data_IF_404848025189
#
_entry.id   IF_404848025189
#
_cell.length_a   1.000
_cell.length_b   1.000
_cell.length_c   1.000
_cell.angle_alpha   90.00
_cell.angle_beta   90.00
_cell.angle_gamma   90.00
#
_symmetry.space_group_name_H-M   'P 1'
#
loop_
_entity.id
_entity.type
_entity.pdbx_description
1 polymer ?
#
# COMPACT_ATOMS: atom_id res chain seq x y z
N UNK A 1 -1.83 52.48 -0.96
CA UNK A 1 -3.06 50.89 -0.20
C UNK A 1 -2.88 50.28 -1.51
N UNK A 2 -2.35 50.09 -2.49
CA UNK A 2 -2.33 49.22 -3.43
C UNK A 2 -1.12 47.91 -3.44
N UNK A 3 -0.15 48.76 -2.60
CA UNK A 3 1.07 47.64 -2.73
C UNK A 3 0.97 46.03 -1.49
N UNK A 4 0.27 46.43 -0.62
CA UNK A 4 0.05 45.34 0.17
C UNK A 4 -1.23 44.27 -0.34
N UNK A 5 -1.79 45.18 -1.20
CA UNK A 5 -2.88 43.89 -1.63
C UNK A 5 -1.47 42.72 -3.07
N UNK A 6 -0.67 43.23 -3.84
CA UNK A 6 -0.26 42.80 -4.78
C UNK A 6 0.75 42.12 -4.24
N UNK A 7 1.38 41.99 -2.85
CA UNK A 7 2.32 41.42 -2.40
C UNK A 7 2.31 39.83 -1.90
N UNK A 8 0.04 40.25 -0.89
CA UNK A 8 -0.37 38.74 -0.43
C UNK A 8 -0.95 38.18 -1.88
N UNK A 9 -1.18 38.71 -2.90
CA UNK A 9 -1.33 38.32 -3.76
C UNK A 9 -0.79 37.37 -4.31
N UNK A 10 0.65 37.52 -4.84
CA UNK A 10 1.41 37.00 -5.18
C UNK A 10 2.30 36.03 -4.28
N UNK A 11 2.20 36.05 -2.60
CA UNK A 11 2.14 35.31 -2.01
C UNK A 11 1.35 33.77 -1.29
N UNK A 12 -0.09 33.88 -1.81
CA UNK A 12 -1.11 33.58 -2.21
C UNK A 12 -0.57 32.36 -3.60
N UNK A 13 -0.29 33.04 -4.41
CA UNK A 13 -0.24 32.49 -5.88
C UNK A 13 1.25 31.21 -5.59
N UNK A 14 2.44 31.91 -4.71
CA UNK A 14 3.21 30.83 -4.66
C UNK A 14 2.96 29.58 -3.59
N UNK A 15 2.01 29.63 -2.73
CA UNK A 15 1.48 28.75 -1.96
C UNK A 15 0.54 28.09 -2.84
N UNK A 16 0.03 28.18 -3.53
CA UNK A 16 -0.75 27.46 -4.12
C UNK A 16 0.45 26.35 -5.09
N UNK A 17 1.40 26.84 -5.79
CA UNK A 17 1.76 26.20 -6.42
C UNK A 17 2.50 24.89 -6.19
N UNK A 18 2.75 25.28 -5.19
CA UNK A 18 3.48 24.38 -4.08
C UNK A 18 2.09 22.99 -3.64
N UNK A 19 1.59 23.94 -3.14
CA UNK A 19 0.23 22.75 -2.64
C UNK A 19 -0.34 21.59 -3.70
N UNK A 20 -0.80 22.32 -4.75
CA UNK A 20 -1.19 21.70 -5.95
C UNK A 20 -0.62 20.30 -6.12
N UNK A 21 1.02 20.14 -6.62
CA UNK A 21 1.10 18.93 -6.85
C UNK A 21 1.23 17.95 -5.52
N UNK A 22 1.20 18.23 -3.99
CA UNK A 22 1.21 17.31 -3.49
C UNK A 22 0.03 16.61 -3.06
N UNK A 23 -0.92 17.61 -3.73
CA UNK A 23 -2.70 16.63 -3.48
C UNK A 23 -2.38 15.47 -5.12
N UNK A 24 -1.52 15.33 -5.72
CA UNK A 24 -1.50 14.43 -7.03
C UNK A 24 -1.34 12.94 -6.89
N UNK A 25 -1.13 12.52 -5.60
CA UNK A 25 -0.32 11.20 -5.68
C UNK A 25 -1.12 9.94 -5.26
N UNK A 26 -2.72 10.39 -5.38
CA UNK A 26 -3.79 9.39 -5.27
C UNK A 26 -3.74 8.60 -6.40
N UNK A 27 -3.76 8.96 -7.91
CA UNK A 27 -3.61 8.34 -8.84
C UNK A 27 -2.66 8.33 -9.83
N UNK A 28 -1.26 8.31 -9.69
CA UNK A 28 -0.56 8.45 -10.93
C UNK A 28 -0.66 7.43 -11.93
N UNK A 29 -1.00 7.67 -13.14
CA UNK A 29 -1.52 6.67 -14.59
C UNK A 29 -0.12 6.59 -15.44
N UNK A 30 0.56 5.07 -15.47
CA UNK A 30 -0.78 4.34 -15.70
C UNK A 30 -0.31 3.34 -14.16
N UNK A 31 -1.93 2.70 -13.75
CA UNK A 31 -2.17 1.92 -12.82
C UNK A 31 -1.30 0.50 -13.55
N UNK A 32 -1.25 -0.31 -13.00
CA UNK A 32 -0.57 -1.69 -13.26
C UNK A 32 -2.40 -2.52 -13.68
N UNK A 33 -1.69 -2.97 -14.66
CA UNK A 33 -3.52 -3.48 -15.31
C UNK A 33 -4.06 -5.03 -14.42
N UNK A 34 -5.10 -4.76 -14.42
CA UNK A 34 -5.63 -6.32 -13.58
C UNK A 34 -4.83 -7.32 -13.84
N UNK A 35 -5.18 -7.37 -15.27
CA UNK A 35 -4.20 -9.18 -15.15
C UNK A 35 -2.72 -9.38 -15.41
N UNK A 36 -1.73 -8.17 -14.98
CA UNK A 36 -0.84 -7.66 -14.47
C UNK A 36 -0.45 -8.02 -13.43
N UNK A 37 -1.42 -7.69 -12.23
CA UNK A 37 -1.48 -8.28 -11.05
C UNK A 37 -1.27 -10.16 -10.76
N UNK A 38 -1.39 -10.88 -11.47
CA UNK A 38 -1.39 -12.45 -11.00
C UNK A 38 0.44 -12.16 -11.09
N UNK A 39 1.14 -11.32 -12.17
CA UNK A 39 2.51 -11.84 -11.82
C UNK A 39 3.13 -10.70 -10.33
N UNK A 40 2.02 -10.23 -9.44
CA UNK A 40 2.86 -10.07 -8.18
C UNK A 40 2.81 -10.53 -7.49
N UNK A 41 2.87 -12.21 -7.58
CA UNK A 41 2.81 -13.33 -6.18
C UNK A 41 3.35 -14.44 -7.33
N UNK A 42 4.75 -13.78 -7.36
CA UNK A 42 5.46 -15.52 -7.84
C UNK A 42 5.88 -16.49 -6.67
N UNK A 43 5.58 -17.67 -7.00
CA UNK A 43 6.31 -18.87 -6.05
C UNK A 43 7.34 -18.77 -5.40
N UNK A 44 8.28 -18.16 -6.20
CA UNK A 44 9.38 -18.38 -5.74
C UNK A 44 9.70 -16.70 -4.52
N UNK A 45 8.59 -15.79 -4.81
CA UNK A 45 8.70 -14.74 -3.61
C UNK A 45 8.13 -15.52 -2.59
N UNK A 46 7.18 -16.43 -2.33
CA UNK A 46 6.83 -17.52 -1.13
C UNK A 46 7.91 -17.29 0.12
N UNK A 47 7.84 -16.53 0.99
CA UNK A 47 8.63 -16.73 2.47
C UNK A 47 8.78 -18.27 3.16
N UNK A 48 7.81 -19.43 2.38
CA UNK A 48 7.56 -20.56 2.67
C UNK A 48 7.88 -21.27 1.90
N UNK A 49 8.52 -22.69 2.09
CA UNK A 49 8.88 -23.44 1.12
C UNK A 49 7.60 -24.49 0.98
N UNK A 50 7.37 -25.05 1.72
CA UNK A 50 6.39 -25.58 2.07
C UNK A 50 5.22 -24.82 2.61
N UNK A 51 4.49 -24.34 1.88
CA UNK A 51 2.64 -23.71 2.24
C UNK A 51 1.71 -24.91 3.31
N UNK A 52 1.91 -26.19 3.23
CA UNK A 52 0.40 -26.89 3.86
C UNK A 52 1.36 -27.42 4.65
N UNK A 53 2.61 -27.91 4.90
CA UNK A 53 3.45 -27.93 6.57
C UNK A 53 3.06 -26.82 7.29
N UNK A 54 3.19 -25.64 6.86
CA UNK A 54 3.53 -24.78 8.02
C UNK A 54 1.88 -24.03 7.99
N UNK A 55 0.89 -24.28 7.13
CA UNK A 55 -0.80 -23.86 7.45
C UNK A 55 -1.11 -24.55 8.63
N UNK A 56 -0.49 -26.18 8.36
CA UNK A 56 -0.58 -27.09 9.73
C UNK A 56 -0.11 -26.78 10.86
N UNK A 57 1.20 -26.59 10.80
CA UNK A 57 1.68 -26.13 11.85
C UNK A 57 0.73 -24.61 13.00
N UNK A 58 0.62 -23.74 11.74
CA UNK A 58 -0.19 -22.50 12.26
C UNK A 58 -1.37 -23.09 12.97
N UNK A 59 -2.14 -23.88 12.42
CA UNK A 59 -3.36 -24.34 13.53
C UNK A 59 -2.93 -24.73 14.69
N UNK A 60 -1.73 -25.37 14.67
CA UNK A 60 -1.44 -26.00 16.17
C UNK A 60 -1.29 -25.32 16.75
N UNK A 61 -0.56 -24.01 16.20
CA UNK A 61 -0.36 -22.71 17.95
C UNK A 61 -1.63 -21.75 17.89
N UNK A 62 -2.20 -21.87 16.77
CA UNK A 62 -3.69 -20.93 17.49
C UNK A 62 -4.57 -21.46 18.05
N UNK A 63 -4.86 -23.26 17.92
CA UNK A 63 -5.26 -23.37 18.86
C UNK A 63 -4.67 -23.94 20.82
N UNK A 64 -3.19 -23.74 20.42
CA UNK A 64 -2.67 -23.55 21.39
C UNK A 64 -2.19 -22.21 22.72
N UNK A 65 -2.28 -21.41 21.54
CA UNK A 65 -1.62 -20.15 22.45
C UNK A 65 -3.21 -19.25 22.41
N UNK A 66 -3.87 -19.51 21.62
CA UNK A 66 -5.37 -18.97 21.34
C UNK A 66 -5.35 -17.29 20.47
N UNK A 67 -4.20 -17.73 19.76
CA UNK A 67 -4.33 -16.19 18.94
C UNK A 67 -4.19 -16.80 17.43
N UNK A 68 -5.64 -16.60 17.14
CA UNK A 68 -5.85 -16.50 16.01
C UNK A 68 -5.90 -15.12 15.16
N UNK A 69 -4.96 -15.44 13.52
CA UNK A 69 -4.91 -14.56 12.38
C UNK A 69 -3.05 -13.43 13.28
N UNK A 70 -2.56 -13.76 14.17
CA UNK A 70 -1.82 -13.25 14.31
C UNK A 70 -0.32 -13.50 13.41
N UNK A 71 -0.55 -14.31 12.49
CA UNK A 71 0.45 -15.25 11.63
C UNK A 71 0.93 -13.70 10.46
N UNK A 72 -0.12 -13.01 10.33
CA UNK A 72 0.27 -12.08 9.14
C UNK A 72 -0.74 -12.37 7.76
N UNK A 73 -1.37 -11.15 6.97
CA UNK A 73 -1.75 -11.11 6.05
C UNK A 73 -0.90 -12.41 5.41
N UNK A 74 -1.59 -13.33 3.89
CA UNK A 74 -0.93 -14.13 3.31
C UNK A 74 0.22 -13.74 2.59
N UNK A 75 1.21 -14.39 2.28
CA UNK A 75 1.95 -13.76 1.45
C UNK A 75 2.03 -13.33 0.17
N UNK A 76 2.74 -12.67 -0.65
CA UNK A 76 3.13 -12.04 -1.41
C UNK A 76 1.91 -12.57 -2.47
N UNK A 77 0.53 -11.47 -2.85
CA UNK A 77 -0.38 -12.14 -2.78
C UNK A 77 -1.56 -10.74 -3.30
N UNK A 78 -2.84 -11.25 -3.81
CA UNK A 78 -3.86 -10.06 -4.00
C UNK A 78 -4.50 -9.58 -2.61
N UNK A 79 -3.62 -10.51 -1.53
CA UNK A 79 -4.45 -10.04 0.18
C UNK A 79 -6.03 -10.39 0.16
N UNK A 80 -6.02 -11.22 -0.90
CA UNK A 80 -7.80 -12.06 -0.27
C UNK A 80 -7.90 -13.31 0.39
N UNK A 81 -7.96 -12.86 1.58
CA UNK A 81 -8.77 -14.15 2.74
C UNK A 81 -10.23 -14.58 2.20
#
# INVERSE_FOLDING_TARGET
MNEGRTSMRTTVLIIALVVIPLLSACSIKPWVKPYERAHLSDPIMSFDRNPVASSYMHHVYQAREGARGAEGGQGGGCGCN
#
